data_IF_054305384539
#
_entry.id   IF_054305384539
#
_cell.length_a   1.000
_cell.length_b   1.000
_cell.length_c   1.000
_cell.angle_alpha   90.00
_cell.angle_beta   90.00
_cell.angle_gamma   90.00
#
_symmetry.space_group_name_H-M   'P 1'
#
loop_
_entity.id
_entity.type
_entity.pdbx_description
1 polymer ?
#
# COMPACT_ATOMS: atom_id res chain seq x y z
N UNK A 1 29.95 32.57 -19.91
CA UNK A 1 28.82 31.55 -20.16
C UNK A 1 28.31 30.12 -19.25
N UNK A 2 27.76 30.57 -17.73
CA UNK A 2 27.19 29.69 -17.19
C UNK A 2 25.46 29.76 -16.80
N UNK A 3 25.40 28.80 -17.43
CA UNK A 3 23.83 28.43 -17.57
C UNK A 3 23.47 27.16 -16.64
N UNK A 4 23.64 26.71 -15.66
CA UNK A 4 23.39 25.65 -15.57
C UNK A 4 23.76 25.37 -13.91
N UNK A 5 24.15 26.29 -13.02
CA UNK A 5 23.89 26.40 -11.85
C UNK A 5 22.63 27.41 -11.20
N UNK A 6 21.17 26.29 -11.47
CA UNK A 6 20.55 26.69 -10.92
C UNK A 6 20.72 25.61 -9.49
N UNK A 7 21.30 25.90 -8.73
CA UNK A 7 20.97 25.63 -7.51
C UNK A 7 19.85 25.36 -7.55
N UNK A 8 19.59 23.70 -7.23
CA UNK A 8 17.82 23.29 -6.62
C UNK A 8 18.06 23.85 -5.16
N UNK A 9 17.41 24.91 -4.68
CA UNK A 9 17.26 24.41 -3.26
C UNK A 9 17.23 23.31 -2.88
N UNK A 10 17.96 23.21 -1.49
CA UNK A 10 17.45 21.66 -0.98
C UNK A 10 15.97 21.69 -0.53
N UNK A 11 14.95 21.05 -0.88
CA UNK A 11 13.95 21.14 -0.47
C UNK A 11 14.00 20.42 0.66
N UNK A 12 13.61 20.47 2.18
CA UNK A 12 13.61 19.70 3.56
C UNK A 12 12.40 19.20 2.74
N UNK A 13 12.95 17.87 2.59
CA UNK A 13 11.95 16.61 2.47
C UNK A 13 11.84 15.95 3.84
N UNK A 14 10.56 16.07 4.28
CA UNK A 14 10.35 15.16 5.49
C UNK A 14 9.17 14.09 4.44
N UNK A 15 8.57 13.56 6.02
CA UNK A 15 7.88 12.69 5.72
C UNK A 15 6.26 13.16 5.90
N UNK A 16 5.69 12.90 5.02
CA UNK A 16 4.11 13.32 5.21
C UNK A 16 3.18 12.96 5.05
N UNK A 17 2.23 13.04 6.06
CA UNK A 17 0.81 12.08 5.78
C UNK A 17 -0.15 13.28 5.04
N UNK A 18 -0.28 12.57 4.17
CA UNK A 18 -1.42 13.36 3.48
C UNK A 18 -3.12 12.99 3.63
N UNK A 19 -3.13 11.43 3.97
CA UNK A 19 -4.18 10.83 4.57
C UNK A 19 -3.64 10.38 5.68
N UNK A 20 -3.84 10.33 7.16
CA UNK A 20 -3.27 10.52 8.30
C UNK A 20 -3.48 9.06 8.97
N UNK A 21 -2.73 8.69 9.48
CA UNK A 21 -3.32 6.62 10.02
C UNK A 21 -4.49 6.99 11.11
N UNK A 22 -5.38 6.23 10.71
CA UNK A 22 -6.45 6.29 11.87
C UNK A 22 -6.41 4.90 12.73
N UNK A 23 -6.04 4.92 13.62
CA UNK A 23 -6.48 3.42 14.81
C UNK A 23 -7.71 3.01 15.18
N UNK A 24 -8.87 3.18 14.52
CA UNK A 24 -10.16 3.01 14.41
C UNK A 24 -10.29 2.57 15.89
N UNK A 25 -9.88 3.49 16.86
CA UNK A 25 -9.62 2.58 18.30
C UNK A 25 -11.00 3.37 18.88
N UNK A 26 -12.27 4.14 18.32
CA UNK A 26 -13.46 4.22 18.51
C UNK A 26 -14.43 2.87 17.73
N UNK A 27 -14.09 2.75 17.04
CA UNK A 27 -14.80 1.40 16.33
C UNK A 27 -14.57 0.29 17.18
N UNK A 28 -13.55 -0.07 17.24
CA UNK A 28 -13.10 -1.16 18.14
C UNK A 28 -13.57 -1.08 19.94
N UNK A 29 -13.85 0.02 20.56
CA UNK A 29 -14.32 0.25 21.37
C UNK A 29 -16.21 0.13 21.22
N UNK A 30 -16.24 0.56 20.57
CA UNK A 30 -17.98 0.43 19.78
C UNK A 30 -18.38 -1.40 19.70
N UNK A 31 -17.06 -2.20 19.20
CA UNK A 31 -17.57 -3.30 19.07
C UNK A 31 -17.81 -4.09 20.22
N UNK A 32 -16.54 -3.88 20.60
CA UNK A 32 -15.86 -4.19 22.49
C UNK A 32 -17.56 -4.33 23.37
N UNK A 33 -17.83 -2.94 23.31
CA UNK A 33 -19.40 -2.60 24.18
C UNK A 33 -20.55 -3.01 23.86
N UNK A 34 -20.38 -3.34 22.39
CA UNK A 34 -22.10 -4.02 21.90
C UNK A 34 -21.55 -5.56 22.10
N UNK A 35 -20.41 -6.27 22.02
CA UNK A 35 -20.51 -7.45 22.31
C UNK A 35 -20.87 -8.17 23.98
N UNK A 36 -20.68 -7.09 25.03
CA UNK A 36 -20.95 -7.12 26.30
C UNK A 36 -22.59 -6.69 26.76
N UNK A 37 -23.10 -5.97 26.03
CA UNK A 37 -24.42 -5.39 25.92
C UNK A 37 -24.90 -5.97 24.91
N UNK A 38 -24.83 -6.87 24.50
CA UNK A 38 -25.84 -7.70 22.94
C UNK A 38 -26.87 -8.83 23.18
N UNK A 39 -27.61 -9.46 23.10
CA UNK A 39 -27.88 -10.72 23.24
C UNK A 39 -26.88 -11.79 23.21
N UNK A 40 -26.95 -12.66 23.44
CA UNK A 40 -25.82 -14.09 24.01
C UNK A 40 -26.03 -14.42 22.42
N UNK A 41 -27.15 -15.00 21.98
CA UNK A 41 -26.68 -15.67 20.61
C UNK A 41 -26.05 -14.39 19.53
N UNK A 42 -26.04 -13.09 19.61
CA UNK A 42 -25.12 -11.94 18.97
C UNK A 42 -23.28 -11.80 19.44
N UNK A 43 -23.24 -12.32 20.75
CA UNK A 43 -22.13 -12.20 21.41
C UNK A 43 -20.70 -12.22 20.48
N UNK A 44 -20.64 -14.00 20.23
CA UNK A 44 -19.95 -14.66 19.32
C UNK A 44 -19.51 -13.67 17.93
N UNK A 45 -20.88 -13.18 17.44
CA UNK A 45 -20.30 -12.13 16.11
C UNK A 45 -19.45 -10.82 16.27
N UNK A 46 -20.26 -10.13 17.61
CA UNK A 46 -19.58 -9.20 17.94
C UNK A 46 -18.38 -9.09 18.24
N UNK A 47 -17.76 -10.06 19.08
CA UNK A 47 -16.89 -10.93 19.67
C UNK A 47 -15.50 -11.16 18.35
N UNK A 48 -15.99 -11.80 17.48
CA UNK A 48 -15.46 -11.86 16.32
C UNK A 48 -14.74 -10.98 15.69
N UNK A 49 -15.63 -9.95 15.03
CA UNK A 49 -15.79 -8.78 14.25
C UNK A 49 -14.44 -8.01 15.28
N UNK A 50 -14.55 -7.63 16.51
CA UNK A 50 -13.47 -7.13 17.33
C UNK A 50 -12.47 -7.65 17.47
N UNK A 51 -12.33 -9.15 17.55
CA UNK A 51 -10.66 -9.96 17.48
C UNK A 51 -10.76 -9.37 15.95
N UNK A 52 -10.74 -9.39 14.63
CA UNK A 52 -10.69 -9.41 13.43
C UNK A 52 -9.65 -7.70 13.62
N UNK A 53 -11.21 -6.76 13.73
CA UNK A 53 -10.56 -5.29 13.40
C UNK A 53 -9.41 -4.92 14.27
N UNK A 54 -9.12 -5.72 15.97
CA UNK A 54 -8.33 -5.43 16.91
C UNK A 54 -7.19 -5.82 15.83
N UNK A 55 -6.98 -6.96 15.56
CA UNK A 55 -5.92 -7.75 14.81
C UNK A 55 -5.14 -7.01 13.83
N UNK A 56 -6.17 -6.30 12.82
CA UNK A 56 -5.86 -5.90 11.46
C UNK A 56 -5.26 -4.50 11.48
N UNK A 57 -5.93 -3.46 12.74
CA UNK A 57 -5.42 -2.42 13.07
C UNK A 57 -4.19 -2.54 13.66
N UNK A 58 -3.45 -4.01 14.60
CA UNK A 58 -2.54 -3.62 14.61
C UNK A 58 -1.59 -4.04 13.89
N UNK A 59 -1.96 -4.70 12.93
CA UNK A 59 -0.86 -4.95 11.64
C UNK A 59 -0.71 -3.32 11.09
N UNK A 60 -2.04 -3.22 10.60
CA UNK A 60 -1.83 -1.66 9.94
C UNK A 60 -0.65 -1.21 10.47
N UNK A 61 -0.99 -0.50 12.21
CA UNK A 61 0.14 0.05 12.72
C UNK A 61 1.48 -0.13 12.96
N UNK A 62 1.78 -1.44 12.73
CA UNK A 62 3.37 -2.12 12.54
C UNK A 62 3.41 -1.49 11.48
N UNK A 63 3.02 -1.21 9.92
CA UNK A 63 3.44 -0.49 8.90
C UNK A 63 3.74 0.95 8.95
N UNK A 64 2.73 1.14 9.59
CA UNK A 64 2.53 2.85 10.08
C UNK A 64 4.04 3.40 10.64
N UNK A 65 4.09 2.28 11.63
CA UNK A 65 5.48 2.47 12.59
C UNK A 65 6.97 2.35 11.75
N UNK A 66 6.74 1.23 11.18
CA UNK A 66 8.06 1.26 9.88
C UNK A 66 8.10 2.56 8.99
N UNK A 67 7.09 3.36 8.60
CA UNK A 67 7.07 4.15 7.89
C UNK A 67 7.83 5.75 8.25
N UNK A 68 7.26 5.41 9.63
CA UNK A 68 7.42 6.61 11.00
C UNK A 68 9.08 6.26 11.21
N UNK A 69 9.64 5.35 11.33
CA UNK A 69 11.23 4.62 11.73
C UNK A 69 12.04 5.08 10.32
N UNK A 70 11.75 4.90 9.22
CA UNK A 70 12.14 5.08 8.30
C UNK A 70 12.73 6.36 8.10
N UNK A 71 12.45 7.53 8.56
CA UNK A 71 12.75 8.48 8.63
C UNK A 71 13.09 8.94 7.15
N UNK A 72 12.06 8.49 6.20
CA UNK A 72 12.66 8.69 4.35
C UNK A 72 11.46 10.40 4.60
N UNK A 73 11.79 10.84 3.32
CA UNK A 73 11.31 11.86 2.96
C UNK A 73 9.74 11.69 2.02
N UNK A 74 8.57 10.76 2.57
CA UNK A 74 7.74 9.92 2.03
C UNK A 74 6.25 10.86 2.01
N UNK A 75 5.85 10.95 1.06
CA UNK A 75 3.92 11.14 0.63
C UNK A 75 3.35 10.20 0.92
N UNK A 76 2.62 9.71 2.34
CA UNK A 76 1.97 8.72 2.65
C UNK A 76 0.00 9.24 2.54
N UNK A 77 -0.78 8.08 1.92
CA UNK A 77 -1.73 7.80 2.33
C UNK A 77 -2.50 6.86 2.80
N UNK A 78 -2.97 6.95 3.75
CA UNK A 78 -4.06 5.78 4.92
C UNK A 78 -4.98 5.72 4.30
N UNK A 79 -5.61 4.48 4.05
CA UNK A 79 -6.84 3.47 3.72
C UNK A 79 -7.74 4.74 2.61
N UNK A 80 -7.31 4.31 1.36
CA UNK A 80 -7.53 5.16 0.30
C UNK A 80 -8.36 4.34 -0.55
N UNK A 81 -9.58 4.70 -1.05
CA UNK A 81 -10.51 4.24 -1.54
C UNK A 81 -10.60 4.81 -2.89
N UNK A 82 -9.86 4.21 -4.08
CA UNK A 82 -10.23 4.94 -5.75
C UNK A 82 -10.99 4.44 -6.18
N UNK A 83 -11.40 5.23 -7.32
CA UNK A 83 -12.70 5.08 -8.11
C UNK A 83 -12.03 5.47 -9.28
N UNK A 84 -12.13 4.96 -10.07
CA UNK A 84 -12.31 6.09 -11.58
C UNK A 84 -13.33 5.13 -12.43
N UNK A 85 -13.65 5.52 -13.73
CA UNK A 85 -15.17 5.33 -13.91
C UNK A 85 -15.25 4.03 -14.42
N UNK A 86 -14.43 3.07 -14.54
CA UNK A 86 -13.95 1.87 -14.78
C UNK A 86 -14.36 0.86 -13.06
N UNK A 87 -13.81 1.08 -12.48
CA UNK A 87 -13.25 0.59 -11.20
C UNK A 87 -13.49 0.83 -10.06
N UNK A 88 -13.23 0.69 -9.06
CA UNK A 88 -12.81 0.68 -7.67
C UNK A 88 -11.98 -0.24 -6.67
N UNK A 89 -11.08 0.40 -6.11
CA UNK A 89 -9.92 -0.47 -4.94
C UNK A 89 -9.46 0.39 -4.00
N UNK A 90 -9.40 -0.44 -2.99
CA UNK A 90 -9.22 0.30 -1.50
C UNK A 90 -7.41 0.53 -1.34
N UNK A 91 -6.75 1.16 -1.38
CA UNK A 91 -5.66 0.99 -0.94
C UNK A 91 -4.72 1.13 0.54
N UNK A 92 -4.12 0.27 1.24
CA UNK A 92 -4.12 0.24 2.90
C UNK A 92 -3.19 1.90 3.10
N UNK A 93 -1.92 1.64 1.96
CA UNK A 93 -1.12 2.67 2.07
C UNK A 93 -0.69 3.12 0.54
N UNK A 94 -0.70 4.36 0.79
CA UNK A 94 -0.23 4.60 -0.78
C UNK A 94 1.30 5.27 -0.41
N UNK A 95 2.18 4.84 -0.65
CA UNK A 95 3.60 5.68 -0.68
C UNK A 95 4.18 5.65 -1.64
N UNK A 96 4.52 7.39 -1.52
CA UNK A 96 5.15 8.28 -3.03
C UNK A 96 6.53 8.20 -2.16
N UNK A 97 7.62 8.01 -2.94
CA UNK A 97 8.93 8.28 -2.59
C UNK A 97 9.61 9.18 -3.87
N UNK A 98 11.11 9.65 -3.65
CA UNK A 98 11.89 9.89 -4.71
C UNK A 98 11.45 9.16 -5.89
N UNK A 99 11.46 8.07 -5.91
CA UNK A 99 11.62 6.99 -7.31
C UNK A 99 10.73 6.10 -7.62
N UNK A 100 9.99 6.09 -6.23
CA UNK A 100 8.40 4.79 -6.58
C UNK A 100 7.48 4.93 -6.20
N UNK A 101 5.81 4.64 -6.51
CA UNK A 101 5.22 4.61 -5.95
C UNK A 101 4.28 3.81 -5.54
N UNK A 102 4.59 3.37 -4.23
CA UNK A 102 4.38 1.69 -3.70
C UNK A 102 3.16 1.60 -2.80
N UNK A 103 2.08 0.89 -3.73
CA UNK A 103 1.15 0.19 -3.55
C UNK A 103 0.77 -0.89 -2.32
N UNK A 104 0.19 -0.40 -0.93
CA UNK A 104 0.67 -1.68 -0.17
C UNK A 104 -1.24 -1.87 0.22
N UNK A 105 -0.71 -3.42 0.08
CA UNK A 105 -2.39 -4.21 0.74
C UNK A 105 -1.84 -4.99 1.75
N UNK A 106 -2.60 -5.32 2.39
CA UNK A 106 -2.53 -6.45 3.55
C UNK A 106 -3.47 -7.99 3.64
N UNK A 107 -2.76 -9.07 3.19
CA UNK A 107 -3.39 -10.41 3.19
C UNK A 107 -4.48 -10.00 4.10
N UNK A 108 -5.34 -10.87 3.85
CA UNK A 108 -6.64 -11.01 5.23
C UNK A 108 -7.02 -12.81 4.66
N UNK A 109 -6.50 -12.52 6.15
CA UNK A 109 -6.86 -14.00 6.44
C UNK A 109 -8.22 -14.06 6.98
N UNK A 110 -8.91 -14.34 5.20
CA UNK A 110 -10.45 -14.68 5.46
C UNK A 110 -10.18 -16.36 5.63
N UNK A 111 -10.64 -17.09 6.74
CA UNK A 111 -11.63 -18.35 6.73
C UNK A 111 -12.01 -18.54 5.85
N UNK A 112 -11.72 -19.02 4.56
CA UNK A 112 -12.32 -19.44 3.75
C UNK A 112 -13.05 -21.18 4.04
N UNK A 113 -13.76 -21.46 4.55
CA UNK A 113 -14.69 -22.63 4.92
C UNK A 113 -14.34 -23.01 3.39
N UNK A 114 -13.63 -23.66 2.73
CA UNK A 114 -13.79 -24.37 1.57
C UNK A 114 -14.72 -25.73 1.78
N UNK A 115 -15.73 -25.82 0.89
CA UNK A 115 -16.23 -26.67 0.75
C UNK A 115 -15.43 -28.11 0.05
N UNK A 116 -15.29 -28.97 1.01
CA UNK A 116 -14.48 -29.64 0.78
C UNK A 116 -14.34 -30.78 -0.90
N UNK A 117 -15.03 -30.41 -1.80
CA UNK A 117 -14.85 -30.77 -3.00
C UNK A 117 -13.88 -30.58 -4.29
N UNK A 118 -13.23 -29.42 -4.00
CA UNK A 118 -12.76 -28.91 -5.01
C UNK A 118 -10.91 -28.96 -4.67
N UNK A 119 -10.04 -30.26 -4.58
CA UNK A 119 -8.67 -29.95 -4.54
C UNK A 119 -7.87 -29.07 -5.24
N UNK A 120 -8.33 -29.63 -6.78
CA UNK A 120 -7.35 -28.59 -8.10
C UNK A 120 -7.57 -26.87 -7.87
N UNK A 121 -8.09 -26.36 -7.33
CA UNK A 121 -7.77 -25.20 -6.87
C UNK A 121 -7.32 -24.64 -5.42
N UNK A 122 -7.13 -25.62 -4.90
CA UNK A 122 -6.23 -25.30 -3.43
C UNK A 122 -5.01 -24.36 -3.97
N UNK A 123 -4.54 -24.16 -4.83
CA UNK A 123 -3.54 -22.90 -4.91
C UNK A 123 -3.99 -21.17 -5.08
N UNK A 124 -5.53 -21.16 -5.97
CA UNK A 124 -5.90 -20.27 -6.17
C UNK A 124 -6.19 -19.03 -5.21
N UNK A 125 -6.52 -19.27 -3.56
CA UNK A 125 -6.43 -18.43 -3.13
C UNK A 125 -5.42 -17.58 -2.61
N UNK A 126 -3.99 -18.11 -2.17
CA UNK A 126 -2.85 -17.29 -2.17
C UNK A 126 -2.24 -16.44 -3.35
N UNK A 127 -2.95 -17.09 -4.76
CA UNK A 127 -2.51 -16.11 -6.38
C UNK A 127 -3.94 -14.56 -5.96
N UNK A 128 -5.12 -15.01 -5.85
CA UNK A 128 -5.86 -13.97 -5.59
C UNK A 128 -5.35 -12.39 -5.38
N UNK A 129 -5.18 -12.95 -3.75
CA UNK A 129 -4.35 -11.02 -3.17
C UNK A 129 -3.50 -10.54 -3.57
N UNK A 130 -2.38 -11.98 -4.31
CA UNK A 130 -1.26 -11.31 -5.04
C UNK A 130 -1.92 -10.42 -6.49
N UNK A 131 -2.96 -11.23 -7.10
CA UNK A 131 -4.07 -9.99 -8.47
C UNK A 131 -4.60 -9.39 -8.07
N UNK A 132 -4.95 -9.40 -6.76
CA UNK A 132 -5.95 -7.93 -6.41
C UNK A 132 -4.78 -7.14 -6.31
N UNK A 133 -3.73 -7.20 -5.40
CA UNK A 133 -2.85 -6.19 -5.30
C UNK A 133 -1.98 -5.39 -6.51
N UNK A 134 -1.80 -6.53 -7.63
CA UNK A 134 -1.30 -6.26 -9.00
C UNK A 134 -2.46 -5.22 -9.98
N UNK A 135 -4.15 -5.82 -9.69
CA UNK A 135 -4.89 -4.88 -10.21
C UNK A 135 -5.37 -3.71 -9.60
N UNK A 136 -4.82 -3.17 -8.86
CA UNK A 136 -5.35 -1.67 -7.89
C UNK A 136 -3.80 -1.40 -7.98
N UNK A 137 -2.68 -2.08 -8.12
CA UNK A 137 -1.30 -0.79 -8.90
C UNK A 137 -1.67 -0.78 -10.51
N UNK A 138 -2.47 -1.49 -11.47
CA UNK A 138 -2.40 -1.32 -12.32
C UNK A 138 -3.80 -0.01 -12.62
N UNK A 139 -4.91 -0.41 -11.96
CA UNK A 139 -5.74 0.82 -11.66
C UNK A 139 -5.13 2.29 -11.62
N UNK A 140 -4.36 2.07 -10.49
CA UNK A 140 -3.27 3.20 -10.12
C UNK A 140 -2.60 3.93 -11.25
N UNK A 141 -1.51 3.08 -11.76
CA UNK A 141 -0.94 3.43 -13.08
C UNK A 141 -1.48 3.93 -14.25
N UNK A 142 -2.74 3.58 -14.75
CA UNK A 142 -4.02 3.95 -16.11
C UNK A 142 -3.77 5.08 -15.25
N UNK A 143 -4.87 5.52 -14.32
CA UNK A 143 -5.34 7.09 -13.59
C UNK A 143 -4.30 7.65 -14.00
N UNK A 144 -3.16 7.63 -13.29
CA UNK A 144 -1.69 8.33 -13.32
C UNK A 144 -1.01 8.83 -14.44
N UNK A 145 -1.63 7.67 -15.57
CA UNK A 145 -0.87 7.91 -16.92
C UNK A 145 -1.94 8.40 -17.74
N UNK A 146 -3.34 8.87 -17.36
CA UNK A 146 -4.31 9.13 -18.45
C UNK A 146 -4.56 10.57 -17.66
N UNK A 147 -4.08 10.70 -16.63
CA UNK A 147 -3.95 12.45 -16.08
C UNK A 147 -2.57 13.02 -16.45
N UNK A 148 -1.86 12.99 -17.19
CA UNK A 148 -0.50 12.84 -17.47
C UNK A 148 0.47 13.02 -16.26
N UNK A 149 -0.02 12.35 -15.10
CA UNK A 149 1.22 12.64 -13.69
C UNK A 149 2.35 11.51 -14.02
N UNK A 150 2.18 10.04 -14.68
CA UNK A 150 3.25 9.50 -15.50
C UNK A 150 3.51 8.98 -16.61
N UNK A 151 4.11 9.17 -17.06
CA UNK A 151 4.54 8.52 -18.53
C UNK A 151 4.62 6.81 -18.66
N UNK A 152 4.38 6.10 -19.78
CA UNK A 152 4.72 4.78 -20.07
C UNK A 152 5.79 4.52 -19.74
N UNK A 153 6.75 5.03 -19.90
CA UNK A 153 8.34 4.44 -18.73
C UNK A 153 8.28 4.62 -17.71
N UNK A 154 7.26 4.77 -16.95
CA UNK A 154 7.73 5.33 -15.30
C UNK A 154 6.91 4.48 -14.88
N UNK A 155 5.69 3.85 -15.69
CA UNK A 155 4.47 2.89 -14.87
C UNK A 155 5.43 1.13 -14.34
N UNK A 156 6.63 1.62 -14.42
CA UNK A 156 6.92 0.23 -13.75
C UNK A 156 7.60 0.88 -12.42
N UNK A 157 7.33 2.17 -11.93
CA UNK A 157 7.71 2.38 -10.89
C UNK A 157 6.60 2.96 -9.77
N UNK A 158 5.51 1.91 -10.21
CA UNK A 158 4.20 1.43 -9.72
C UNK A 158 4.85 0.09 -8.99
N UNK A 159 4.64 -0.08 -7.76
CA UNK A 159 5.34 -1.31 -7.01
C UNK A 159 4.45 -1.51 -5.67
N UNK A 160 3.13 -2.96 -6.52
CA UNK A 160 2.54 -3.10 -5.41
C UNK A 160 3.18 -4.53 -4.29
N UNK A 161 2.86 -4.06 -3.25
CA UNK A 161 3.72 -4.36 -2.37
C UNK A 161 2.10 -5.08 -0.98
N UNK A 162 2.25 -6.46 -0.73
CA UNK A 162 1.43 -7.24 -0.30
C UNK A 162 2.01 -7.39 1.07
N UNK A 163 1.41 -7.00 2.23
CA UNK A 163 1.73 -7.26 3.27
C UNK A 163 1.20 -8.76 4.14
N UNK A 164 2.11 -9.41 4.03
CA UNK A 164 1.89 -11.12 4.88
C UNK A 164 2.74 -11.64 5.60
N UNK A 165 1.75 -11.71 7.14
CA UNK A 165 3.04 -12.37 8.63
C UNK A 165 3.33 -13.66 8.23
N UNK A 166 3.17 -14.47 7.64
CA UNK A 166 3.33 -15.67 7.04
C UNK A 166 4.25 -15.76 5.90
N UNK A 167 4.63 -14.58 5.27
CA UNK A 167 5.73 -15.22 4.25
C UNK A 167 6.99 -15.22 4.93
N UNK A 168 8.05 -15.86 4.31
CA UNK A 168 9.32 -15.93 4.62
C UNK A 168 10.07 -14.94 3.96
N UNK A 169 11.22 -14.52 5.25
CA UNK A 169 11.92 -12.97 4.72
C UNK A 169 12.97 -13.01 3.56
N UNK A 170 12.96 -14.12 2.84
CA UNK A 170 13.33 -14.26 1.41
C UNK A 170 13.13 -13.29 0.12
N UNK A 171 11.55 -13.11 0.16
CA UNK A 171 10.92 -12.85 -1.09
C UNK A 171 11.15 -11.05 -0.94
N UNK A 172 11.49 -10.36 0.21
CA UNK A 172 12.15 -8.71 0.60
C UNK A 172 12.90 -8.46 0.21
N UNK A 173 13.98 -8.83 -0.27
CA UNK A 173 15.48 -8.49 -0.73
C UNK A 173 15.67 -8.46 -2.07
N UNK A 174 14.83 -8.07 -2.98
CA UNK A 174 15.07 -7.92 -4.29
C UNK A 174 14.53 -6.35 -4.86
N UNK A 175 15.18 -5.78 -5.31
CA UNK A 175 15.10 -4.45 -5.75
C UNK A 175 13.45 -4.55 -6.64
N UNK A 176 12.40 -3.51 -6.56
CA UNK A 176 11.44 -4.23 -6.87
C UNK A 176 11.82 -4.04 -8.80
N UNK A 177 12.28 -2.99 -8.93
CA UNK A 177 12.58 -2.51 -10.80
C UNK A 177 13.25 -3.39 -11.63
N UNK A 178 14.16 -4.82 -10.85
CA UNK A 178 14.95 -5.49 -11.00
C UNK A 178 13.97 -7.12 -11.39
N UNK A 179 12.81 -6.66 -10.33
CA UNK A 179 11.76 -7.92 -10.70
C UNK A 179 10.77 -7.89 -11.78
N UNK A 180 10.82 -6.66 -12.40
CA UNK A 180 10.32 -6.35 -13.44
C UNK A 180 10.10 -6.78 -14.42
N UNK A 181 9.02 -8.05 -14.77
CA UNK A 181 8.41 -8.64 -15.80
C UNK A 181 7.07 -7.74 -16.36
N UNK A 182 7.79 -7.27 -16.79
CA UNK A 182 6.29 -6.06 -17.79
C UNK A 182 5.52 -6.67 -18.25
N UNK A 183 4.19 -7.06 -17.83
CA UNK A 183 3.19 -7.71 -18.10
C UNK A 183 2.12 -6.74 -19.01
N UNK A 184 2.37 -5.76 -17.69
CA UNK A 184 1.50 -4.77 -17.89
C UNK A 184 2.15 -3.05 -17.81
N UNK A 185 3.39 -3.24 -17.38
CA UNK A 185 3.94 -1.95 -17.46
C UNK A 185 4.19 -1.70 -16.35
N UNK A 186 3.61 -2.68 -14.94
CA UNK A 186 3.88 -2.00 -13.68
C UNK A 186 4.63 -3.46 -13.04
N UNK A 187 5.52 -3.65 -11.88
CA UNK A 187 6.23 -4.39 -11.28
C UNK A 187 5.00 -5.61 -10.70
N UNK A 188 5.77 -6.93 -10.75
CA UNK A 188 5.00 -7.77 -9.91
C UNK A 188 4.63 -7.69 -8.59
N UNK A 189 3.84 -7.82 -7.84
CA UNK A 189 3.42 -7.65 -6.11
C UNK A 189 4.79 -8.78 -5.72
N UNK A 190 4.91 -7.74 -4.59
CA UNK A 190 5.97 -8.31 -3.89
C UNK A 190 6.18 -8.38 -2.52
N UNK A 191 5.57 -9.55 -1.44
CA UNK A 191 4.97 -9.89 -0.38
C UNK A 191 6.35 -9.79 0.52
N UNK A 192 6.05 -8.62 1.48
CA UNK A 192 6.70 -8.57 2.42
C UNK A 192 6.13 -8.78 3.83
N UNK A 193 7.21 -9.13 4.97
CA UNK A 193 6.69 -9.33 6.35
C UNK A 193 6.49 -7.57 7.00
N UNK A 194 5.37 -7.50 7.55
CA UNK A 194 5.37 -6.41 8.56
C UNK A 194 6.58 -5.63 9.47
N UNK A 195 7.11 -6.78 9.76
CA UNK A 195 8.26 -6.70 10.76
C UNK A 195 9.93 -6.24 9.98
N UNK A 196 9.69 -6.38 8.64
CA UNK A 196 10.94 -5.87 7.78
C UNK A 196 10.38 -5.19 7.08
N UNK A 197 9.03 -3.94 7.10
CA UNK A 197 8.62 -3.17 6.10
C UNK A 197 9.60 -2.11 6.28
N UNK A 198 10.12 -1.98 7.17
CA UNK A 198 11.05 -0.50 7.69
C UNK A 198 12.33 -0.88 6.43
N UNK A 199 12.69 -1.98 6.83
CA UNK A 199 14.05 -2.33 6.28
C UNK A 199 13.62 -2.32 4.69
N UNK A 200 12.79 -2.55 4.21
CA UNK A 200 12.48 -2.98 2.79
C UNK A 200 12.29 -1.42 2.50
N UNK A 201 11.51 -0.65 3.31
CA UNK A 201 11.52 1.28 2.77
C UNK A 201 12.99 1.45 2.49
N UNK A 202 13.84 1.04 3.25
CA UNK A 202 15.45 1.71 3.75
C UNK A 202 15.91 1.36 2.65
N UNK A 203 15.35 -0.20 1.90
CA UNK A 203 16.19 -0.51 1.10
C UNK A 203 16.59 -0.06 -0.66
N UNK A 204 14.58 -0.12 -0.58
CA UNK A 204 13.83 0.55 -1.90
C UNK A 204 13.71 1.70 -2.27
N UNK A 205 13.49 2.75 -0.79
CA UNK A 205 13.04 4.40 -1.11
C UNK A 205 13.57 5.37 -0.49
N UNK A 206 15.53 5.03 -0.94
CA UNK A 206 16.27 6.08 -0.53
C UNK A 206 16.15 7.02 -1.29
N UNK A 207 16.84 8.30 -0.54
CA UNK A 207 17.05 9.56 -1.30
C UNK A 207 17.91 8.93 -2.62
N UNK A 208 17.69 9.53 -3.58
CA UNK A 208 17.92 9.12 -4.96
C UNK A 208 18.35 10.60 -5.13
N UNK A 209 19.69 10.09 -5.45
CA UNK A 209 20.59 11.43 -6.44
C UNK A 209 19.99 12.23 -7.71
N UNK A 210 19.25 11.01 -8.67
CA UNK A 210 18.15 12.04 -9.28
C UNK A 210 16.91 12.05 -9.00
N UNK A 211 16.20 12.25 -8.39
CA UNK A 211 14.76 12.04 -7.61
C UNK A 211 14.01 12.36 -8.87
N UNK A 212 12.82 11.33 -9.35
CA UNK A 212 12.25 11.79 -10.24
C UNK A 212 10.73 12.16 -10.12
N UNK A 213 9.85 11.93 -8.73
CA UNK A 213 9.10 12.55 -8.21
C UNK A 213 9.46 13.51 -7.14
N UNK A 214 9.40 14.75 -7.73
CA UNK A 214 9.60 15.88 -7.08
C UNK A 214 9.16 17.12 -7.33
N UNK A 215 8.72 17.92 -6.62
CA UNK A 215 8.14 19.31 -6.97
C UNK A 215 6.90 19.47 -7.60
N UNK A 216 7.12 19.81 -8.98
CA UNK A 216 5.51 19.92 -9.66
C UNK A 216 5.40 18.36 -9.84
N UNK A 217 6.27 17.44 -10.37
CA UNK A 217 6.05 16.20 -10.52
C UNK A 217 5.05 15.59 -9.59
N UNK A 218 5.68 16.09 -8.27
CA UNK A 218 5.22 15.08 -6.73
C UNK A 218 3.69 15.79 -6.83
N UNK A 219 3.55 17.33 -7.10
CA UNK A 219 2.16 17.91 -6.66
C UNK A 219 1.48 17.00 -7.94
N UNK A 220 1.75 16.86 -9.48
CA UNK A 220 0.86 16.43 -9.97
C UNK A 220 0.43 14.56 -10.03
N UNK A 221 1.27 14.19 -9.00
CA UNK A 221 0.68 12.60 -8.69
C UNK A 221 -0.12 13.28 -7.55
N UNK A 222 0.13 14.21 -6.96
CA UNK A 222 -0.67 14.13 -5.50
C UNK A 222 -2.40 14.18 -6.08
N UNK A 223 -2.04 15.32 -6.71
CA UNK A 223 -3.59 15.85 -7.51
C UNK A 223 -4.34 15.22 -8.23
N UNK A 224 -3.56 13.69 -8.68
CA UNK A 224 -4.01 13.53 -9.60
C UNK A 224 -4.66 11.99 -8.54
N UNK A 225 -4.16 11.88 -7.64
CA UNK A 225 -4.43 10.85 -6.27
C UNK A 225 -5.82 11.27 -5.67
N UNK A 226 -5.60 12.71 -5.29
CA UNK A 226 -6.61 13.18 -4.38
C UNK A 226 -8.27 13.29 -5.65
N UNK A 227 -7.95 13.59 -6.91
CA UNK A 227 -9.21 13.39 -8.02
C UNK A 227 -9.78 12.26 -7.38
N UNK A 228 -9.08 11.24 -7.22
CA UNK A 228 -9.40 9.57 -7.45
C UNK A 228 -9.81 9.18 -6.38
N UNK A 229 -9.72 9.84 -4.80
CA UNK A 229 -10.23 9.46 -3.75
C UNK A 229 -11.14 9.82 -3.49
N UNK A 230 -12.41 8.97 -2.70
CA UNK A 230 -13.78 8.96 -1.82
C UNK A 230 -13.51 9.27 -1.21
#
# INVERSE_FOLDING_TARGET
MDLFHRAQEPVNRELTWIKPFDNRMDEILRLKEKSETCPKEMKKVFLTAWAELASQVKLHQKVASGIVKSGLPLSVYYNVTLKTDMSSGTIDFLIISDELIVVVLFKTKEHIEWDRYDTRFAKLPEMKEVIAAEETACMLADWLSVNRALSSKELARVVPVLIDEDQDELSASAHPIERSEVFTGISKALEVKPDVFEKWLLENCEVSEFPVFIGQRLRKITDAVDQAVI
#
